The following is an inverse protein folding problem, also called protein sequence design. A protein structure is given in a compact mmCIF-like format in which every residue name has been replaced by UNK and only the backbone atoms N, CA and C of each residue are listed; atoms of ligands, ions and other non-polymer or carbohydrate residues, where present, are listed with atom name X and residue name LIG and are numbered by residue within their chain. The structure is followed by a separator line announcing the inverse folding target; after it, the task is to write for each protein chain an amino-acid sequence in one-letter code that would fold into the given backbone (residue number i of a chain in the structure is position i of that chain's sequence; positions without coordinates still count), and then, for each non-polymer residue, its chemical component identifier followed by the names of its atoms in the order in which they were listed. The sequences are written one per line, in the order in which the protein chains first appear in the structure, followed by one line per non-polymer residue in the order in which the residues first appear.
data_IF_820085329752
#
_entry.id   IF_820085329752
#
_cell.length_a   1.000
_cell.length_b   1.000
_cell.length_c   1.000
_cell.angle_alpha   90.00
_cell.angle_beta   90.00
_cell.angle_gamma   90.00
#
_symmetry.space_group_name_H-M   'P 1'
#
loop_
_entity.id
_entity.type
_entity.pdbx_description
1 polymer ?
#
# COMPACT_ATOMS: atom_id res chain seq x y z
N UNK A 1 -30.33 -21.35 -19.54
CA UNK A 1 -28.91 -21.32 -19.61
C UNK A 1 -28.31 -20.14 -18.87
N UNK A 2 -27.43 -20.83 -17.97
CA UNK A 2 -26.71 -20.33 -16.99
C UNK A 2 -25.72 -19.51 -17.58
N UNK A 3 -25.91 -17.92 -17.33
CA UNK A 3 -24.78 -17.11 -17.54
C UNK A 3 -23.42 -17.80 -16.65
N UNK A 4 -22.32 -17.74 -16.52
CA UNK A 4 -21.68 -17.97 -15.78
C UNK A 4 -21.33 -16.48 -15.65
N UNK A 5 -20.54 -16.14 -14.65
CA UNK A 5 -20.43 -14.55 -14.03
C UNK A 5 -18.83 -14.68 -14.45
N UNK A 6 -18.43 -13.73 -15.55
CA UNK A 6 -17.14 -13.42 -15.82
C UNK A 6 -16.45 -13.00 -14.97
N UNK A 7 -15.38 -13.77 -14.28
CA UNK A 7 -14.52 -12.87 -13.60
C UNK A 7 -14.05 -11.57 -13.89
N UNK A 8 -14.54 -10.21 -13.70
CA UNK A 8 -13.97 -9.30 -13.95
C UNK A 8 -12.26 -9.46 -13.50
N UNK A 9 -11.18 -9.02 -14.20
CA UNK A 9 -9.65 -9.27 -13.28
C UNK A 9 -9.91 -7.69 -13.02
N UNK A 10 -9.48 -7.64 -11.57
CA UNK A 10 -9.55 -6.18 -11.04
C UNK A 10 -10.80 -6.03 -9.51
N UNK A 11 -11.74 -7.26 -9.59
CA UNK A 11 -12.35 -6.92 -8.70
C UNK A 11 -12.23 -7.78 -6.97
N UNK A 12 -11.30 -7.31 -6.44
CA UNK A 12 -11.04 -7.68 -5.25
C UNK A 12 -11.96 -8.02 -4.31
N UNK A 13 -12.02 -9.28 -4.05
CA UNK A 13 -13.14 -10.19 -3.35
C UNK A 13 -13.62 -9.60 -2.34
N UNK A 14 -14.81 -8.15 -2.43
CA UNK A 14 -14.76 -7.65 -0.96
C UNK A 14 -15.81 -8.30 0.06
N UNK A 15 -15.74 -9.39 1.23
CA UNK A 15 -15.91 -10.13 2.09
C UNK A 15 -15.42 -9.93 3.12
N UNK A 16 -15.52 -8.36 3.58
CA UNK A 16 -15.70 -8.47 5.45
C UNK A 16 -14.46 -7.88 5.68
N UNK A 17 -13.60 -7.65 4.69
CA UNK A 17 -12.01 -7.27 4.52
C UNK A 17 -11.39 -6.36 4.04
N UNK A 18 -10.16 -5.77 4.27
CA UNK A 18 -9.18 -4.89 3.50
C UNK A 18 -8.79 -5.81 2.21
N UNK A 19 -8.17 -5.39 0.75
CA UNK A 19 -7.68 -5.95 -0.08
C UNK A 19 -6.68 -6.85 0.32
N UNK A 20 -6.13 -7.45 -0.11
CA UNK A 20 -5.00 -8.00 -0.27
C UNK A 20 -3.72 -7.58 -0.92
N UNK A 21 -2.78 -7.25 -0.32
CA UNK A 21 -1.15 -6.42 -0.94
C UNK A 21 -0.58 -7.67 -1.82
N UNK A 22 -0.62 -7.18 -3.07
CA UNK A 22 0.56 -7.94 -4.04
C UNK A 22 1.81 -7.40 -4.13
N UNK A 23 1.84 -6.37 -3.90
CA UNK A 23 3.82 -5.66 -3.39
C UNK A 23 3.68 -5.15 -5.00
N UNK A 24 3.09 -4.58 -6.17
CA UNK A 24 3.15 -4.22 -7.54
C UNK A 24 2.70 -3.10 -7.77
N UNK A 25 3.50 -2.34 -8.33
CA UNK A 25 3.29 -0.85 -8.70
C UNK A 25 1.97 -0.09 -8.84
N UNK A 26 0.96 -1.50 -9.00
CA UNK A 26 -0.13 -1.10 -9.77
C UNK A 26 -1.05 -0.71 -8.39
N UNK A 27 -0.21 -1.75 -7.29
CA UNK A 27 -1.09 -1.45 -6.02
C UNK A 27 -1.54 -0.50 -5.45
N UNK A 28 -2.42 -0.31 -4.41
CA UNK A 28 -2.16 0.84 -3.41
C UNK A 28 -1.42 1.26 -2.52
N UNK A 29 -0.84 2.60 -1.96
CA UNK A 29 0.04 3.15 -1.36
C UNK A 29 0.42 1.92 -0.21
N UNK A 30 1.58 1.53 -0.35
CA UNK A 30 1.99 0.86 0.84
C UNK A 30 1.18 1.25 2.41
N UNK A 31 1.66 2.90 2.77
CA UNK A 31 1.08 3.26 3.63
C UNK A 31 -0.49 3.43 4.21
N UNK A 32 -0.96 3.53 2.68
CA UNK A 32 -2.84 3.83 2.64
C UNK A 32 -2.90 2.24 2.97
N UNK A 33 -2.23 1.29 2.19
CA UNK A 33 -2.87 0.07 2.65
C UNK A 33 -2.69 -0.63 4.43
N UNK A 34 -1.41 -0.01 4.99
CA UNK A 34 -1.20 -0.07 6.27
C UNK A 34 -2.18 1.07 7.00
N UNK A 35 -2.31 1.73 6.69
CA UNK A 35 -3.79 2.37 7.67
C UNK A 35 -5.06 1.84 7.48
N UNK A 36 -5.32 0.74 6.19
CA UNK A 36 -6.44 0.38 6.16
C UNK A 36 -6.35 -1.10 6.93
N UNK A 37 -5.54 -2.01 6.76
CA UNK A 37 -4.86 -2.86 8.24
C UNK A 37 -5.28 -2.85 9.52
N UNK A 38 -4.44 -1.29 9.56
CA UNK A 38 -5.02 -1.01 11.51
C UNK A 38 -6.44 -0.91 11.51
N UNK A 39 -7.26 -0.31 10.82
CA UNK A 39 -8.49 -0.21 10.93
C UNK A 39 -9.15 -1.43 11.13
N UNK A 40 -8.97 -1.97 10.58
CA UNK A 40 -9.41 -3.87 10.08
C UNK A 40 -8.97 -4.35 11.16
N UNK A 41 -7.55 -4.48 12.16
CA UNK A 41 -7.24 -4.42 13.22
C UNK A 41 -7.91 -4.57 14.52
N UNK A 42 -8.35 -3.02 14.90
CA UNK A 42 -9.44 -2.30 15.63
C UNK A 42 -10.71 -2.94 15.37
N UNK A 43 -11.05 -2.99 14.64
CA UNK A 43 -13.04 -3.45 14.36
C UNK A 43 -12.62 -5.00 14.76
N UNK A 44 -11.31 -5.55 14.65
CA UNK A 44 -11.18 -7.28 15.11
C UNK A 44 -11.00 -7.47 16.22
N UNK A 45 -10.58 -6.58 16.72
CA UNK A 45 -10.35 -6.41 18.43
C UNK A 45 -8.63 -7.38 18.45
N UNK A 46 -7.86 -7.50 17.28
CA UNK A 46 -6.32 -7.78 17.32
C UNK A 46 -5.13 -6.98 17.06
N UNK A 47 -5.49 -5.84 17.76
CA UNK A 47 -4.22 -4.54 17.85
C UNK A 47 -3.73 -5.09 19.29
N UNK A 48 -4.03 -5.24 19.98
CA UNK A 48 -3.58 -5.64 21.43
C UNK A 48 -2.12 -6.46 21.59
N UNK A 49 -2.43 -7.43 20.45
CA UNK A 49 -1.63 -8.45 20.24
C UNK A 49 -0.64 -8.72 19.12
N UNK A 50 0.73 -7.83 19.32
CA UNK A 50 1.69 -8.09 18.19
C UNK A 50 1.83 -9.27 17.37
N UNK A 51 1.67 -10.60 18.04
CA UNK A 51 2.32 -11.77 17.32
C UNK A 51 0.77 -11.91 16.69
N UNK A 52 -0.48 -11.87 17.21
CA UNK A 52 -1.27 -11.84 16.27
C UNK A 52 -1.68 -11.05 15.06
N UNK A 53 -1.20 -9.76 15.31
CA UNK A 53 -1.34 -8.80 14.11
C UNK A 53 -0.39 -9.44 12.89
N UNK A 54 0.44 -9.82 13.63
CA UNK A 54 1.70 -9.97 11.92
C UNK A 54 1.23 -11.31 11.83
N UNK A 55 0.66 -11.94 12.57
CA UNK A 55 -0.14 -13.40 11.77
C UNK A 55 -1.38 -12.98 10.76
N UNK A 56 -2.05 -12.20 10.99
CA UNK A 56 -3.06 -11.77 9.98
C UNK A 56 -2.47 -10.91 9.33
N UNK A 57 -1.36 -10.05 9.34
CA UNK A 57 -0.93 -9.00 8.32
C UNK A 57 -0.08 -10.20 7.21
N UNK A 58 0.41 -11.37 7.65
CA UNK A 58 0.92 -12.33 6.30
C UNK A 58 -0.32 -12.84 5.74
N UNK A 59 -1.74 -13.24 5.95
CA UNK A 59 -2.77 -13.69 5.30
C UNK A 59 -2.89 -13.06 4.17
N UNK A 60 -3.07 -11.76 4.10
CA UNK A 60 -3.09 -10.13 3.39
C UNK A 60 -1.89 -10.18 2.29
N UNK A 61 -0.56 -11.21 2.27
CA UNK A 61 -0.07 -10.58 1.03
C UNK A 61 -0.01 -11.69 0.25
N UNK A 62 -0.15 -11.14 -0.75
CA UNK A 62 0.09 -11.92 -2.01
C UNK A 62 1.20 -11.90 -3.21
N UNK A 63 1.28 -12.52 -4.20
CA UNK A 63 2.38 -12.12 -5.23
C UNK A 63 3.72 -11.86 -4.55
N UNK A 64 4.67 -10.39 -5.30
CA UNK A 64 5.59 -10.23 -4.52
C UNK A 64 6.01 -9.95 -3.53
N UNK A 65 4.71 -9.38 -2.73
CA UNK A 65 5.13 -9.01 -1.08
C UNK A 65 4.77 -10.22 -0.05
N UNK A 66 4.42 -11.50 -0.78
CA UNK A 66 4.43 -12.53 0.24
C UNK A 66 5.67 -13.43 -0.08
N UNK A 67 6.42 -13.56 -0.86
CA UNK A 67 7.62 -13.92 -1.24
C UNK A 67 8.93 -12.90 -0.43
N UNK A 68 8.64 -12.13 -0.56
CA UNK A 68 9.28 -10.97 0.29
C UNK A 68 8.68 -10.94 2.11
N UNK A 69 8.04 -11.81 2.34
CA UNK A 69 7.57 -11.88 3.43
C UNK A 69 8.07 -13.17 4.23
N UNK A 70 8.03 -14.07 3.12
CA UNK A 70 8.43 -15.62 3.30
C UNK A 70 10.27 -15.22 3.63
N UNK A 71 11.20 -14.22 3.11
CA UNK A 71 12.25 -14.07 3.01
C UNK A 71 12.85 -13.31 4.01
N UNK A 72 12.07 -12.47 5.33
CA UNK A 72 12.02 -11.88 6.34
C UNK A 72 12.51 -12.62 7.24
N UNK A 73 14.03 -12.26 8.19
CA UNK A 73 14.06 -13.91 9.06
C UNK A 73 12.91 -13.22 10.64
N UNK A 74 12.69 -14.57 11.11
CA UNK A 74 11.72 -15.17 11.82
C UNK A 74 11.40 -14.44 12.69
N UNK A 75 12.12 -13.39 13.60
CA UNK A 75 12.34 -12.76 14.25
C UNK A 75 11.49 -11.60 14.15
N UNK A 76 11.29 -10.74 12.75
CA UNK A 76 10.64 -9.86 11.84
C UNK A 76 9.35 -10.41 11.71
N UNK A 77 9.08 -11.31 11.67
CA UNK A 77 7.77 -11.94 10.89
C UNK A 77 7.13 -11.97 12.38
N UNK A 78 7.52 -12.45 13.42
CA UNK A 78 6.66 -12.13 14.77
C UNK A 78 6.56 -10.87 15.90
N UNK A 79 7.18 -10.20 15.33
CA UNK A 79 7.11 -8.56 15.55
C UNK A 79 6.49 -7.37 14.75
N UNK A 80 5.12 -7.16 15.27
CA UNK A 80 4.60 -6.33 13.92
C UNK A 80 5.04 -4.59 14.09
N UNK A 81 5.91 -4.10 14.81
CA UNK A 81 6.08 -2.99 14.71
C UNK A 81 7.79 -3.26 14.14
N UNK A 82 8.56 -4.19 14.35
CA UNK A 82 9.59 -4.52 12.62
C UNK A 82 9.16 -4.63 11.63
N UNK A 83 8.13 -5.65 11.50
CA UNK A 83 7.84 -5.78 10.43
C UNK A 83 6.94 -4.49 9.24
N UNK A 84 5.77 -3.50 10.24
CA UNK A 84 5.60 -2.48 9.60
C UNK A 84 6.83 -1.51 9.15
N UNK A 85 7.66 -1.73 9.68
CA UNK A 85 9.16 -0.98 9.28
C UNK A 85 9.47 -1.36 8.43
N UNK A 86 10.00 -2.38 8.37
CA UNK A 86 10.57 -3.49 7.06
C UNK A 86 9.39 -3.26 5.59
N UNK A 87 8.22 -3.55 5.92
CA UNK A 87 7.05 -2.93 4.94
C UNK A 87 7.08 -1.92 4.04
N UNK A 88 7.44 -0.38 5.19
CA UNK A 88 7.35 0.60 4.55
C UNK A 88 8.60 1.16 3.90
N UNK A 89 9.60 -0.19 4.84
CA UNK A 89 11.17 0.49 3.77
C UNK A 89 11.18 -0.46 2.49
N UNK A 90 10.50 -1.31 2.12
CA UNK A 90 10.41 -2.02 1.05
C UNK A 90 9.54 -1.67 -0.11
N UNK A 91 8.30 -1.25 0.25
CA UNK A 91 7.08 -1.04 -0.27
C UNK A 91 6.38 0.38 -0.54
N UNK A 92 7.44 1.18 0.57
CA UNK A 92 6.80 2.30 0.59
C UNK A 92 7.51 3.63 -0.32
N UNK A 93 8.15 3.19 -1.40
CA UNK A 93 8.50 4.10 -2.45
C UNK A 93 7.81 3.73 -3.65
N UNK A 94 7.24 2.45 -3.95
CA UNK A 94 7.22 1.39 -5.44
C UNK A 94 6.21 2.32 -5.84
N UNK A 95 5.72 3.57 -5.31
CA UNK A 95 4.38 4.59 -5.93
C UNK A 95 5.43 5.71 -6.07
N UNK A 96 6.30 6.21 -5.88
CA UNK A 96 6.57 7.43 -5.93
C UNK A 96 7.01 7.39 -7.05
N UNK A 97 6.93 7.52 -8.58
CA UNK A 97 7.22 7.98 -9.86
C UNK A 97 8.80 8.58 -9.70
N UNK A 98 9.85 7.80 -9.74
CA UNK A 98 11.05 7.79 -9.47
C UNK A 98 11.43 9.71 -10.56
N UNK A 99 12.00 10.50 -9.26
CA UNK A 99 11.82 11.90 -9.38
C UNK A 99 12.69 11.94 -11.07
N UNK A 100 12.00 12.46 -12.09
CA UNK A 100 12.38 12.86 -13.24
C UNK A 100 13.07 14.40 -13.47
N UNK A 101 13.83 14.40 -14.19
CA UNK A 101 14.12 16.08 -14.81
C UNK A 101 12.51 16.53 -14.71
N UNK A 102 11.62 15.97 -15.45
CA UNK A 102 10.28 16.57 -16.18
C UNK A 102 9.55 16.40 -14.68
N UNK A 103 9.42 16.01 -13.83
CA UNK A 103 8.61 15.92 -12.68
C UNK A 103 9.23 16.83 -11.37
N UNK A 104 10.73 16.98 -11.56
CA UNK A 104 11.06 18.11 -10.71
C UNK A 104 10.39 19.58 -11.77
N UNK A 105 10.68 19.83 -13.20
CA UNK A 105 10.01 21.01 -13.53
C UNK A 105 8.95 21.00 -13.30
N UNK A 106 7.57 20.28 -13.27
CA UNK A 106 6.53 20.40 -12.67
C UNK A 106 6.08 21.11 -11.50
N UNK A 107 6.47 20.12 -10.32
CA UNK A 107 6.67 20.70 -9.02
C UNK A 107 7.15 21.72 -9.17
N UNK A 108 8.22 22.28 -9.58
CA UNK A 108 8.61 23.75 -9.87
C UNK A 108 7.53 25.18 -10.33
N UNK A 109 6.80 24.43 -11.76
CA UNK A 109 5.72 25.41 -12.25
C UNK A 109 4.20 25.20 -11.40
N UNK A 110 4.42 24.90 -10.38
CA UNK A 110 2.90 24.32 -9.70
C UNK A 110 3.32 25.23 -8.63
N UNK A 111 4.82 24.81 -7.77
CA UNK A 111 5.25 25.68 -6.96
C UNK A 111 5.79 27.37 -7.00
N UNK A 112 5.43 27.58 -8.15
CA UNK A 112 5.72 29.42 -8.91
C UNK A 112 4.50 29.98 -8.78
N UNK A 113 3.99 30.55 -8.06
CA UNK A 113 2.75 31.49 -7.73
C UNK A 113 2.75 32.69 -9.33
N UNK A 114 2.50 32.04 -10.19
CA UNK A 114 1.90 32.49 -11.04
C UNK A 114 1.33 33.93 -11.10
N UNK A 115 2.30 34.97 -10.75
CA UNK A 115 1.67 36.46 -10.43
C UNK A 115 1.01 36.69 -11.84
N UNK A 116 -0.50 36.79 -11.66
CA UNK A 116 -0.95 37.11 -12.86
C UNK A 116 -0.83 38.85 -12.75
N UNK A 117 -0.06 38.87 -13.98
CA UNK A 117 0.00 40.56 -14.03
C UNK A 117 0.44 40.69 -15.97
N UNK A 118 -1.01 40.58 -16.61
CA UNK A 118 -1.28 40.87 -18.04
C UNK A 118 -2.30 42.07 -17.93
N UNK A 119 -1.90 43.32 -17.03
CA UNK A 119 -2.77 44.45 -17.56
C UNK A 119 -1.77 45.10 -18.22
N UNK A 120 -1.08 45.22 -18.94
CA UNK A 120 -0.36 46.15 -19.62
C UNK A 120 -0.48 45.53 -21.48
N UNK A 121 -1.46 46.26 -22.20
CA UNK A 121 -1.15 46.87 -23.65
C UNK A 121 -2.36 46.16 -24.44
#
# INVERSE_FOLDING_TARGET
MSASPTQVPGAAAFSNGIADYSGDYTDVDAQVWLDHFDRFCLDRKIDDDSVRKARYFKTFMTGAARDWYNALSPNIQKDFDALEAAFLAHFGDLLKPKETPASRYQAFLDAVPVKKTAESL
#
